data_IF_680731012633
#
_entry.id   IF_680731012633
#
_cell.length_a   1.000
_cell.length_b   1.000
_cell.length_c   1.000
_cell.angle_alpha   90.00
_cell.angle_beta   90.00
_cell.angle_gamma   90.00
#
_symmetry.space_group_name_H-M   'P 1'
#
loop_
_entity.id
_entity.type
_entity.pdbx_description
1 polymer ?
#
# COMPACT_ATOMS: atom_id res chain seq x y z
N UNK A 1 6.36 25.63 3.77
CA UNK A 1 6.03 24.54 3.38
C UNK A 1 5.01 24.18 3.11
N UNK A 2 4.91 23.13 2.04
CA UNK A 2 3.39 22.71 1.41
C UNK A 2 3.44 21.23 1.70
N UNK A 3 2.15 20.79 2.09
CA UNK A 3 2.09 19.74 2.03
C UNK A 3 0.86 18.58 1.27
N UNK A 4 1.81 18.33 0.34
CA UNK A 4 0.75 17.55 -0.75
C UNK A 4 0.69 15.93 0.13
N UNK A 5 -0.82 15.35 -0.33
CA UNK A 5 -1.64 14.26 -0.03
C UNK A 5 -2.01 13.97 -1.49
N UNK A 6 -1.51 12.18 -1.41
CA UNK A 6 -2.01 11.60 -2.91
C UNK A 6 -2.92 10.41 -2.17
N UNK A 7 -3.62 10.31 -2.53
CA UNK A 7 -4.81 8.84 -2.41
C UNK A 7 -4.71 8.26 -3.23
N UNK A 8 -3.81 6.68 -3.48
CA UNK A 8 -3.71 6.16 -4.16
C UNK A 8 -4.43 4.84 -4.45
N UNK A 9 -4.78 4.58 -6.31
CA UNK A 9 -5.34 4.00 -6.06
C UNK A 9 -4.93 2.87 -7.58
N UNK A 10 -5.47 2.18 -7.35
CA UNK A 10 -4.94 0.51 -8.89
C UNK A 10 -4.99 1.81 -9.95
N UNK A 11 -5.83 2.12 -10.64
CA UNK A 11 -6.31 2.94 -11.84
C UNK A 11 -5.89 4.34 -12.08
N UNK A 12 -6.32 5.11 -11.17
CA UNK A 12 -6.32 6.95 -10.59
C UNK A 12 -5.59 7.03 -9.41
N UNK A 13 -5.07 8.48 -9.36
CA UNK A 13 -4.50 8.94 -8.04
C UNK A 13 -4.98 10.14 -7.78
N UNK A 14 -5.28 10.51 -6.50
CA UNK A 14 -5.95 11.80 -6.29
C UNK A 14 -4.67 12.76 -5.73
N UNK A 15 -4.38 14.15 -6.31
CA UNK A 15 -3.22 14.50 -5.50
C UNK A 15 -3.80 15.81 -4.77
N UNK A 16 -3.91 16.07 -3.48
CA UNK A 16 -4.04 17.64 -3.41
C UNK A 16 -3.03 18.42 -2.17
N UNK A 17 -3.09 19.67 -2.03
CA UNK A 17 -2.26 20.28 -1.22
C UNK A 17 -2.45 21.31 -0.53
N UNK A 18 -1.91 21.35 0.98
CA UNK A 18 -2.18 22.38 1.86
C UNK A 18 -1.68 23.11 1.84
N UNK A 19 -1.16 24.30 2.37
CA UNK A 19 -0.43 25.65 3.47
C UNK A 19 0.30 25.20 4.53
N UNK A 20 0.65 25.98 5.23
CA UNK A 20 1.21 25.80 6.64
C UNK A 20 -0.18 26.48 7.62
N UNK A 21 -1.07 26.87 7.18
CA UNK A 21 -2.38 27.41 7.74
C UNK A 21 -3.70 26.32 7.98
N UNK A 22 -3.18 24.67 6.70
CA UNK A 22 -3.80 23.77 6.49
C UNK A 22 -5.10 24.37 5.40
N UNK A 23 -4.78 25.56 4.70
CA UNK A 23 -6.00 25.67 3.82
C UNK A 23 -5.24 24.98 2.19
N UNK A 24 -6.95 24.50 1.65
CA UNK A 24 -6.26 23.92 0.79
C UNK A 24 -5.52 24.89 -0.92
N UNK A 25 -4.25 25.07 -1.34
CA UNK A 25 -3.81 25.65 -1.94
C UNK A 25 -4.40 25.58 -3.38
N UNK A 26 -4.69 24.43 -4.05
CA UNK A 26 -5.44 24.57 -5.27
C UNK A 26 -6.49 23.30 -5.05
N UNK A 27 -7.16 22.99 -6.35
CA UNK A 27 -8.34 22.46 -6.68
C UNK A 27 -7.27 21.00 -6.75
N UNK A 28 -7.48 19.86 -5.83
CA UNK A 28 -7.28 18.29 -6.64
C UNK A 28 -7.24 18.04 -7.67
N UNK A 29 -5.96 17.40 -8.42
CA UNK A 29 -6.01 17.03 -9.54
C UNK A 29 -6.25 15.44 -9.55
N UNK A 30 -6.98 14.55 -10.29
CA UNK A 30 -6.68 12.96 -10.25
C UNK A 30 -6.00 12.61 -11.58
N UNK A 31 -5.34 11.98 -11.76
CA UNK A 31 -4.10 11.60 -13.00
C UNK A 31 -4.03 9.80 -12.98
N UNK A 32 -3.75 9.36 -14.03
CA UNK A 32 -3.51 7.80 -14.17
C UNK A 32 -2.53 7.60 -13.61
N UNK A 33 -2.75 6.13 -13.08
CA UNK A 33 -1.04 5.20 -12.17
C UNK A 33 -0.83 5.07 -14.03
N UNK A 34 -0.19 5.94 -14.44
CA UNK A 34 0.91 5.92 -15.43
C UNK A 34 2.27 6.68 -15.74
N UNK A 35 3.08 6.14 -16.54
CA UNK A 35 4.15 7.13 -16.62
C UNK A 35 3.84 8.74 -17.17
N UNK A 36 2.66 8.94 -18.32
CA UNK A 36 1.97 9.94 -18.60
C UNK A 36 1.10 10.90 -17.56
N UNK A 37 0.74 9.91 -16.41
CA UNK A 37 -0.39 10.40 -15.67
C UNK A 37 1.03 10.91 -14.19
N UNK A 38 2.24 9.99 -13.99
CA UNK A 38 3.02 10.84 -13.53
C UNK A 38 3.88 12.34 -13.91
N UNK A 39 3.58 12.07 -14.71
CA UNK A 39 4.48 13.31 -15.61
C UNK A 39 3.72 14.68 -15.55
N UNK A 40 2.22 14.23 -15.64
CA UNK A 40 1.24 15.45 -15.30
C UNK A 40 1.28 15.80 -13.37
N UNK A 41 1.34 14.69 -12.58
CA UNK A 41 1.66 15.05 -10.88
C UNK A 41 2.81 16.01 -10.86
N UNK A 42 3.97 15.38 -11.23
CA UNK A 42 5.16 16.42 -11.33
C UNK A 42 4.84 18.01 -11.85
N UNK A 43 4.68 17.90 -12.93
CA UNK A 43 4.09 19.18 -13.38
C UNK A 43 3.16 20.09 -12.25
N UNK A 44 2.09 19.44 -11.65
CA UNK A 44 0.99 19.72 -10.98
C UNK A 44 2.18 20.45 -9.38
N UNK A 45 2.87 19.65 -9.30
CA UNK A 45 3.92 19.98 -7.94
C UNK A 45 4.42 21.12 -8.59
N UNK A 46 5.41 21.36 -9.63
CA UNK A 46 6.13 22.48 -10.56
C UNK A 46 4.88 23.78 -9.57
N UNK A 47 3.95 23.81 -10.46
CA UNK A 47 2.96 24.85 -10.43
C UNK A 47 3.14 25.37 -9.24
N UNK A 48 3.25 24.23 -8.03
CA UNK A 48 3.03 24.91 -6.23
C UNK A 48 4.26 25.59 -5.86
N UNK A 49 5.56 25.15 -6.50
CA UNK A 49 6.60 25.63 -5.36
C UNK A 49 7.45 25.50 -6.15
N UNK A 50 8.57 26.45 -6.39
CA UNK A 50 9.70 27.02 -7.40
C UNK A 50 11.12 25.93 -7.35
N UNK A 51 11.34 25.16 -5.62
CA UNK A 51 11.75 24.35 -5.39
C UNK A 51 11.27 22.71 -4.82
N UNK A 52 11.25 21.89 -5.17
CA UNK A 52 10.85 20.54 -5.10
C UNK A 52 11.43 20.06 -2.62
N UNK A 53 12.04 20.47 -2.97
CA UNK A 53 12.55 20.78 -1.29
C UNK A 53 11.22 21.56 -0.35
N UNK A 54 10.89 22.32 -1.02
CA UNK A 54 9.56 23.30 -0.47
C UNK A 54 8.50 22.18 -0.45
N UNK A 55 8.45 21.29 -1.02
CA UNK A 55 7.04 20.39 -0.71
C UNK A 55 7.31 18.94 -0.24
N UNK A 56 6.47 18.13 0.85
CA UNK A 56 6.26 17.07 1.47
C UNK A 56 5.16 16.61 0.63
N UNK A 57 5.67 15.50 0.18
CA UNK A 57 4.42 14.72 -0.39
C UNK A 57 4.40 13.32 -0.14
N UNK A 58 3.02 13.25 0.52
CA UNK A 58 2.51 11.69 1.61
C UNK A 58 1.85 11.18 0.48
N UNK A 59 1.59 9.85 0.53
CA UNK A 59 0.83 8.81 -0.03
C UNK A 59 0.93 7.60 0.94
N UNK A 60 -0.70 7.18 0.98
CA UNK A 60 -1.52 6.09 2.07
C UNK A 60 -0.56 4.55 1.19
N UNK A 61 -0.27 3.93 2.43
CA UNK A 61 0.35 2.67 1.94
C UNK A 61 -0.69 1.79 1.51
N UNK A 62 -1.39 1.90 0.99
CA UNK A 62 -2.74 1.19 0.44
C UNK A 62 -1.96 -0.31 -0.73
N UNK A 63 -1.81 -1.43 -0.58
CA UNK A 63 -1.37 -2.04 -1.40
C UNK A 63 0.24 -1.61 -1.70
N UNK A 64 0.59 -1.79 -3.10
CA UNK A 64 1.89 -1.75 -3.63
C UNK A 64 1.98 -0.59 -4.76
N UNK A 65 0.29 -0.09 -5.01
CA UNK A 65 0.31 1.24 -5.66
C UNK A 65 0.84 2.01 -5.85
N UNK A 66 1.47 2.56 -4.58
CA UNK A 66 2.14 3.99 -4.49
C UNK A 66 3.54 3.89 -4.80
N UNK A 67 4.08 2.47 -5.00
CA UNK A 67 5.82 2.45 -5.23
C UNK A 67 6.02 3.09 -6.29
N UNK A 68 5.69 3.09 -7.46
CA UNK A 68 6.02 3.95 -8.74
C UNK A 68 6.55 5.25 -8.52
N UNK A 69 5.36 5.99 -8.27
CA UNK A 69 4.80 7.12 -7.68
C UNK A 69 5.92 7.71 -6.89
N UNK A 70 6.09 7.08 -5.97
CA UNK A 70 7.04 7.31 -4.76
C UNK A 70 8.59 7.57 -5.52
N UNK A 71 8.95 6.02 -6.36
CA UNK A 71 10.20 5.85 -6.99
C UNK A 71 10.15 7.48 -7.39
N UNK A 72 9.59 8.03 -8.48
CA UNK A 72 9.60 8.64 -9.47
C UNK A 72 9.66 10.40 -9.03
N UNK A 73 8.89 10.29 -8.00
CA UNK A 73 9.17 12.05 -7.31
C UNK A 73 10.44 11.74 -6.11
N UNK A 74 10.64 10.93 -6.07
CA UNK A 74 11.96 10.48 -4.73
C UNK A 74 13.49 11.16 -6.23
N UNK A 75 13.18 10.35 -7.41
CA UNK A 75 14.46 10.80 -8.06
C UNK A 75 14.42 12.25 -8.63
N UNK A 76 13.15 13.10 -8.61
CA UNK A 76 12.78 14.51 -9.10
C UNK A 76 13.22 15.80 -8.08
N UNK A 77 13.76 14.73 -6.49
CA UNK A 77 14.21 15.27 -5.42
C UNK A 77 13.10 15.53 -4.81
N UNK A 78 11.84 15.72 -4.49
CA UNK A 78 10.46 15.92 -3.78
C UNK A 78 11.03 15.13 -2.45
N UNK A 79 10.79 15.49 -1.40
CA UNK A 79 11.01 14.29 -0.10
C UNK A 79 9.31 14.04 0.13
N UNK A 80 9.36 12.64 -0.34
CA UNK A 80 8.61 11.69 0.19
C UNK A 80 7.72 11.13 1.21
N UNK A 81 7.07 10.88 1.59
CA UNK A 81 6.43 9.61 3.01
C UNK A 81 5.30 8.91 2.66
N UNK A 82 5.37 7.43 3.25
CA UNK A 82 4.56 6.93 3.21
C UNK A 82 3.98 7.04 4.61
N UNK A 83 2.41 7.27 4.83
CA UNK A 83 1.95 6.94 5.94
C UNK A 83 0.87 6.00 6.54
N UNK A 84 1.17 5.55 7.19
CA UNK A 84 0.14 4.62 8.06
C UNK A 84 -1.21 4.67 7.86
N UNK A 85 -2.20 3.92 7.37
CA UNK A 85 -3.56 4.36 7.05
C UNK A 85 -4.36 4.65 8.51
N UNK A 86 -3.72 4.24 9.37
CA UNK A 86 -4.23 4.67 11.15
C UNK A 86 -4.26 6.34 11.25
N UNK A 87 -3.21 6.61 10.77
CA UNK A 87 -3.06 8.18 11.07
C UNK A 87 -3.98 9.04 10.61
N UNK A 88 -3.92 8.71 8.98
CA UNK A 88 -4.84 9.17 8.13
C UNK A 88 -6.80 9.19 8.79
N UNK A 89 -6.71 8.43 9.26
CA UNK A 89 -8.45 7.88 9.58
C UNK A 89 -8.23 8.67 11.61
N UNK A 90 -7.26 9.03 11.72
CA UNK A 90 -7.18 9.97 13.34
C UNK A 90 -7.27 11.11 12.58
N UNK A 91 -6.69 11.52 11.79
CA UNK A 91 -6.59 13.01 11.36
C UNK A 91 -8.23 13.04 11.31
N UNK A 92 -8.76 12.33 10.23
CA UNK A 92 -10.31 12.24 9.82
C UNK A 92 -11.04 12.06 10.62
N UNK A 93 -10.98 11.51 12.01
CA UNK A 93 -11.90 11.68 12.99
C UNK A 93 -11.85 13.20 14.07
N UNK A 94 -10.95 13.35 13.63
CA UNK A 94 -10.30 14.59 14.32
C UNK A 94 -11.17 15.79 13.82
N UNK A 95 -10.80 15.93 12.35
CA UNK A 95 -11.84 17.26 11.60
C UNK A 95 -13.55 16.59 11.36
N UNK A 96 -13.94 15.53 12.28
CA UNK A 96 -15.14 15.71 11.89
C UNK A 96 -15.68 14.83 10.42
N UNK A 97 -14.86 14.94 9.53
CA UNK A 97 -15.05 14.57 8.31
C UNK A 97 -15.20 12.34 8.27
N UNK A 98 -15.98 11.93 9.36
CA UNK A 98 -16.10 10.63 9.20
C UNK A 98 -17.07 9.79 8.12
N UNK A 99 -18.15 10.44 7.47
CA UNK A 99 -18.89 10.14 6.91
C UNK A 99 -18.76 10.50 5.78
N UNK A 100 -17.95 11.57 4.97
CA UNK A 100 -17.90 11.74 3.96
C UNK A 100 -16.45 11.25 3.46
N UNK A 101 -16.68 10.35 2.17
CA UNK A 101 -15.34 9.47 2.08
C UNK A 101 -15.69 9.96 0.35
N UNK A 102 -14.21 10.54 -0.11
CA UNK A 102 -14.68 11.11 -1.86
C UNK A 102 -12.53 11.10 -1.86
N UNK A 103 -11.91 10.83 -2.70
CA UNK A 103 -10.91 10.45 -3.27
C UNK A 103 -9.91 12.16 -3.03
N UNK A 104 -11.00 12.83 -3.32
CA UNK A 104 -10.18 14.54 -3.03
C UNK A 104 -10.29 14.23 -1.39
N UNK A 105 -10.95 14.52 -0.64
CA UNK A 105 -11.21 15.03 0.62
C UNK A 105 -9.88 14.04 0.82
N UNK A 106 -9.83 12.69 0.98
CA UNK A 106 -8.84 11.66 1.33
C UNK A 106 -7.66 12.17 1.23
N UNK A 107 -7.05 12.96 0.07
CA UNK A 107 -5.99 13.25 -0.89
C UNK A 107 -5.60 14.80 0.55
N UNK A 108 -6.55 16.03 0.65
CA UNK A 108 -6.57 16.68 1.80
C UNK A 108 -6.08 16.21 3.31
N UNK A 109 -6.82 15.10 3.03
CA UNK A 109 -6.72 14.22 4.69
C UNK A 109 -5.25 14.03 5.04
N UNK A 110 -4.43 13.41 3.72
CA UNK A 110 -3.48 12.56 3.93
C UNK A 110 -2.22 13.73 4.00
N UNK A 111 -2.83 14.78 3.19
CA UNK A 111 -1.65 16.38 3.26
C UNK A 111 -1.92 16.85 4.48
N UNK A 112 -3.16 16.81 5.48
CA UNK A 112 -3.49 17.47 6.47
C UNK A 112 -2.84 16.67 7.47
N UNK A 113 -2.46 15.39 7.26
CA UNK A 113 -1.56 14.41 8.81
C UNK A 113 0.15 14.97 8.47
N UNK A 114 0.57 15.17 6.77
CA UNK A 114 1.18 15.32 7.18
C UNK A 114 1.90 17.11 8.07
N UNK A 115 0.54 17.62 7.28
CA UNK A 115 1.23 19.07 7.87
C UNK A 115 1.21 19.19 9.75
N UNK A 116 0.13 18.12 10.18
CA UNK A 116 0.26 17.72 11.72
C UNK A 116 1.81 17.70 12.65
N UNK A 117 2.25 16.87 11.50
CA UNK A 117 3.38 16.02 11.87
C UNK A 117 3.34 14.76 11.58
N UNK A 118 2.01 14.04 12.34
CA UNK A 118 1.52 12.62 12.19
C UNK A 118 2.59 11.44 11.33
N UNK A 119 3.80 11.41 10.91
CA UNK A 119 4.47 10.80 9.91
C UNK A 119 5.30 10.20 10.20
N UNK A 120 5.68 9.00 9.75
CA UNK A 120 6.91 8.81 9.70
C UNK A 120 7.38 8.70 8.63
N UNK A 121 8.75 9.34 8.68
CA UNK A 121 10.42 9.15 7.06
C UNK A 121 10.23 8.04 7.01
N UNK A 122 9.62 7.75 5.47
CA UNK A 122 10.13 6.61 4.97
C UNK A 122 11.39 6.59 4.07
N UNK A 123 12.09 6.07 4.45
CA UNK A 123 13.03 5.54 3.73
C UNK A 123 12.85 3.54 3.02
N UNK A 124 12.77 3.97 1.29
CA UNK A 124 12.83 2.31 0.55
C UNK A 124 14.17 1.59 0.93
N UNK A 125 13.55 0.77 0.96
CA UNK A 125 14.50 -0.34 1.20
C UNK A 125 15.17 -0.55 -0.23
N UNK A 126 16.34 -0.90 -0.33
CA UNK A 126 17.05 -1.43 -1.00
C UNK A 126 16.63 -2.38 -2.76
N UNK A 127 16.59 -2.58 -3.48
CA UNK A 127 15.98 -3.59 -3.82
C UNK A 127 16.38 -4.59 -4.11
N UNK A 128 17.34 -5.00 -3.16
CA UNK A 128 17.61 -6.73 -2.61
C UNK A 128 16.75 -6.85 -1.38
N UNK A 129 16.55 -5.79 -1.07
CA UNK A 129 15.54 -5.68 0.44
C UNK A 129 14.34 -6.17 0.11
N UNK A 130 13.90 -5.27 -0.55
CA UNK A 130 12.41 -4.96 -1.57
C UNK A 130 12.20 -6.67 -2.13
N UNK A 131 13.18 -7.17 -3.11
CA UNK A 131 13.09 -8.64 -3.57
C UNK A 131 12.99 -9.49 -2.39
N UNK A 132 13.86 -9.79 -1.40
CA UNK A 132 13.74 -10.49 -0.53
C UNK A 132 12.95 -10.36 0.38
N UNK A 133 12.37 -9.44 0.46
CA UNK A 133 10.69 -9.16 1.20
C UNK A 133 9.47 -10.02 0.46
N UNK A 134 9.50 -9.61 -0.97
CA UNK A 134 8.65 -10.28 -1.95
C UNK A 134 8.87 -11.52 -2.02
N UNK A 135 10.00 -12.49 -1.80
CA UNK A 135 10.12 -13.65 -1.88
C UNK A 135 10.08 -14.14 -0.88
N UNK A 136 10.19 -13.87 0.29
CA UNK A 136 9.22 -14.06 1.57
C UNK A 136 8.19 -14.34 1.73
N UNK A 137 7.34 -12.80 1.32
CA UNK A 137 5.87 -13.67 1.04
C UNK A 137 5.17 -14.00 0.50
N UNK A 138 6.08 -14.46 -0.73
CA UNK A 138 5.71 -15.29 -1.71
C UNK A 138 5.91 -16.89 -1.32
N UNK A 139 6.89 -16.94 -0.55
CA UNK A 139 7.28 -18.65 0.04
C UNK A 139 6.30 -18.33 1.26
N UNK A 140 5.83 -17.51 2.23
CA UNK A 140 4.93 -17.73 2.96
C UNK A 140 3.49 -18.08 2.14
N UNK A 141 2.58 -17.24 1.41
CA UNK A 141 1.87 -17.12 1.08
C UNK A 141 1.30 -19.37 0.32
N UNK A 142 2.49 -19.49 -0.36
CA UNK A 142 2.33 -20.99 -1.06
C UNK A 142 2.88 -22.10 0.44
N UNK A 143 3.23 -21.89 1.39
CA UNK A 143 3.10 -22.74 2.22
C UNK A 143 1.71 -22.87 3.02
N UNK A 144 1.03 -21.68 3.31
CA UNK A 144 -0.36 -21.28 3.73
C UNK A 144 -1.05 -22.17 2.42
N UNK A 145 -1.39 -22.19 1.31
CA UNK A 145 -2.14 -22.76 0.36
C UNK A 145 -1.66 -24.08 0.55
N UNK A 146 -0.79 -24.30 0.39
CA UNK A 146 -0.32 -26.11 0.43
C UNK A 146 -1.09 -26.84 1.80
N UNK A 147 -0.87 -26.06 3.32
CA UNK A 147 -1.53 -26.12 4.38
C UNK A 147 -2.94 -26.32 4.40
N UNK A 148 -3.83 -25.58 3.67
CA UNK A 148 -5.20 -25.22 3.30
C UNK A 148 -5.50 -26.55 2.46
N UNK A 149 -4.56 -26.78 1.50
CA UNK A 149 -5.19 -28.05 0.38
C UNK A 149 -4.94 -29.53 1.34
N UNK A 150 -3.66 -29.74 2.17
CA UNK A 150 -4.08 -30.74 3.24
C UNK A 150 -4.98 -30.99 3.89
N UNK A 151 -5.48 -29.39 4.76
CA UNK A 151 -6.67 -29.65 5.78
C UNK A 151 -7.76 -30.40 4.94
N UNK A 152 -8.12 -29.58 3.53
CA UNK A 152 -9.19 -30.17 2.79
C UNK A 152 -9.08 -31.70 2.59
N UNK A 153 -8.14 -32.22 2.10
CA UNK A 153 -7.74 -33.73 1.74
C UNK A 153 -7.94 -34.18 3.11
N UNK A 154 -7.30 -34.19 3.90
CA UNK A 154 -8.22 -34.73 5.60
C UNK A 154 -9.26 -34.79 5.53
N UNK A 155 -10.01 -33.50 5.64
CA UNK A 155 -11.48 -33.89 6.06
C UNK A 155 -12.30 -34.76 5.09
N UNK A 156 -11.93 -35.08 3.50
CA UNK A 156 -12.33 -35.69 2.68
C UNK A 156 -12.02 -37.21 2.89
N UNK A 157 -10.89 -37.19 3.12
CA UNK A 157 -10.21 -39.03 3.89
C UNK A 157 -11.05 -39.37 5.03
N UNK A 158 -11.38 -38.25 5.90
CA UNK A 158 -12.15 -38.91 7.25
C UNK A 158 -13.81 -39.06 6.88
N UNK A 159 -14.22 -38.36 5.90
CA UNK A 159 -15.41 -38.57 5.46
C UNK A 159 -15.60 -39.48 4.93
N UNK A 160 -14.48 -40.58 4.32
CA UNK A 160 -14.76 -41.22 3.42
C UNK A 160 -13.93 -42.67 3.97
N UNK A 161 -12.72 -42.46 4.72
CA UNK A 161 -11.95 -43.64 5.08
C UNK A 161 -10.92 -42.85 6.46
N UNK A 162 -12.10 -42.79 7.56
CA UNK A 162 -11.25 -42.43 8.69
C UNK A 162 -10.13 -42.85 9.22
N UNK A 163 -10.10 -44.18 9.10
CA UNK A 163 -8.98 -45.24 9.26
C UNK A 163 -7.68 -44.71 8.66
N UNK A 164 -8.06 -44.41 7.92
CA UNK A 164 -6.52 -43.94 6.77
C UNK A 164 -5.13 -43.48 7.37
N UNK A 165 -5.66 -42.17 8.49
CA UNK A 165 -4.89 -41.28 9.40
C UNK A 165 -4.23 -42.41 10.03
N UNK A 166 -4.81 -43.69 10.52
CA UNK A 166 -3.59 -44.58 11.47
C UNK A 166 -2.73 -45.16 10.73
N UNK A 167 -2.62 -45.50 9.37
CA UNK A 167 -2.08 -46.19 8.92
C UNK A 167 -0.76 -46.11 8.21
N UNK A 168 -0.56 -44.66 8.22
CA UNK A 168 0.62 -44.31 7.53
C UNK A 168 1.13 -42.86 8.97
N UNK A 169 2.46 -43.08 9.19
CA UNK A 169 3.08 -41.53 10.30
C UNK A 169 3.07 -40.26 9.66
N UNK A 170 3.16 -40.22 8.25
CA UNK A 170 2.74 -38.98 7.69
C UNK A 170 1.91 -39.04 6.47
N UNK A 171 0.71 -39.15 6.86
CA UNK A 171 -0.50 -38.80 5.81
C UNK A 171 0.12 -38.16 4.20
N UNK A 172 0.84 -37.36 4.13
CA UNK A 172 1.00 -36.44 2.91
C UNK A 172 2.59 -36.71 2.68
N UNK A 173 2.99 -38.28 3.40
CA UNK A 173 4.31 -38.31 2.71
C UNK A 173 4.23 -39.53 1.44
N UNK A 174 5.53 -40.09 0.94
CA UNK A 174 5.39 -40.21 -0.06
C UNK A 174 4.99 -41.90 -0.52
N UNK A 175 4.98 -42.45 0.41
CA UNK A 175 4.44 -44.05 0.84
C UNK A 175 2.98 -43.62 1.25
N UNK A 176 2.48 -42.52 1.35
CA UNK A 176 1.01 -42.25 1.64
C UNK A 176 0.18 -42.17 0.34
N UNK A 177 0.67 -41.02 -0.21
CA UNK A 177 0.79 -40.32 -1.73
C UNK A 177 0.08 -41.80 -2.75
N UNK A 178 1.36 -42.39 -2.26
CA UNK A 178 1.33 -43.73 -3.82
C UNK A 178 0.09 -44.51 -3.85
N UNK A 179 -0.05 -44.17 -2.20
CA UNK A 179 -1.63 -45.57 -2.67
C UNK A 179 -2.99 -44.92 -2.23
N UNK A 180 -3.26 -43.51 -2.54
CA UNK A 180 -3.67 -42.86 -3.46
C UNK A 180 -4.31 -42.23 -5.02
N UNK A 181 -3.01 -42.44 -5.07
CA UNK A 181 -2.69 -42.33 -6.81
C UNK A 181 -3.24 -43.67 -7.48
#
# INVERSE_FOLDING_TARGET
MIYAGVDVAKANHVIGAVGDDGQPLCKSMEFKNSDAGFERCSAWLEGLAEEPSDVLVGMEATGHYWMALFARLAAEGYSVCVINPMEVKAVRKLKGKSRVKNDRVDALLIAETLRIGEYVETKLASDEVQSLRTLTRYRQAIKEEAAQVKIRLTCVMDSYFPEYAGVFSDMFGSASLAVLE
#
